data_IF_590908220361
#
_entry.id   IF_590908220361
#
_cell.length_a   1.000
_cell.length_b   1.000
_cell.length_c   1.000
_cell.angle_alpha   90.00
_cell.angle_beta   90.00
_cell.angle_gamma   90.00
#
_symmetry.space_group_name_H-M   'P 1'
#
loop_
_entity.id
_entity.type
_entity.pdbx_description
1 polymer ?
#
# COMPACT_ATOMS: atom_id res chain seq x y z
N UNK A 1 -13.97 0.60 31.14
CA UNK A 1 -13.00 1.50 30.30
C UNK A 1 -12.75 0.80 28.88
N UNK A 2 -13.31 -0.63 28.50
CA UNK A 2 -12.47 -0.84 26.86
C UNK A 2 -13.30 0.12 26.07
N UNK A 3 -14.83 -0.19 26.83
CA UNK A 3 -15.93 0.01 25.99
C UNK A 3 -15.61 1.78 25.54
N UNK A 4 -14.92 2.53 26.41
CA UNK A 4 -14.78 3.66 26.20
C UNK A 4 -13.41 4.13 25.25
N UNK A 5 -12.20 2.99 25.30
CA UNK A 5 -11.51 3.21 24.68
C UNK A 5 -11.42 3.35 23.36
N UNK A 6 -12.51 2.36 22.87
CA UNK A 6 -12.82 1.53 21.64
C UNK A 6 -13.83 3.29 21.24
N UNK A 7 -14.74 4.10 21.82
CA UNK A 7 -15.27 4.85 20.98
C UNK A 7 -15.27 5.82 20.90
N UNK A 8 -14.13 6.23 22.20
CA UNK A 8 -13.70 7.78 22.07
C UNK A 8 -12.43 7.83 21.71
N UNK A 9 -11.25 7.08 21.86
CA UNK A 9 -9.92 7.03 21.41
C UNK A 9 -9.50 6.69 20.59
N UNK A 10 -9.96 5.71 19.97
CA UNK A 10 -10.26 4.98 18.28
C UNK A 10 -11.06 6.10 17.42
N UNK A 11 -9.86 6.63 16.56
CA UNK A 11 -10.96 7.33 15.33
C UNK A 11 -11.75 6.08 14.71
N UNK A 12 -13.10 6.29 14.36
CA UNK A 12 -14.27 5.45 13.34
C UNK A 12 -13.44 4.63 12.07
N UNK A 13 -12.48 5.87 11.27
CA UNK A 13 -11.11 4.96 10.55
C UNK A 13 -10.60 3.83 10.61
N UNK A 14 -10.21 4.00 12.36
CA UNK A 14 -8.60 2.55 12.54
C UNK A 14 -9.37 1.85 13.15
N UNK A 15 -9.83 0.20 12.58
CA UNK A 15 -9.87 -0.82 13.26
C UNK A 15 -8.20 -1.49 13.81
N UNK A 16 -7.93 -1.42 15.00
CA UNK A 16 -7.08 -2.37 15.87
C UNK A 16 -7.15 -4.03 15.39
N UNK A 17 -6.38 -4.73 15.40
CA UNK A 17 -6.27 -6.21 15.56
C UNK A 17 -5.68 -6.65 17.22
N UNK A 18 -6.56 -7.56 17.58
CA UNK A 18 -6.81 -7.85 19.04
C UNK A 18 -5.37 -7.98 19.87
N UNK A 19 -4.66 -8.24 18.81
CA UNK A 19 -3.05 -8.16 19.51
C UNK A 19 -2.27 -6.74 19.84
N UNK A 20 -3.11 -5.88 18.46
CA UNK A 20 -2.60 -4.20 19.05
C UNK A 20 -3.86 -3.77 19.97
N UNK A 21 -4.93 -3.77 20.08
CA UNK A 21 -6.09 -3.96 21.56
C UNK A 21 -5.29 -4.13 22.94
N UNK A 22 -4.95 -5.09 22.68
CA UNK A 22 -4.14 -6.08 23.63
C UNK A 22 -2.66 -5.04 24.40
N UNK A 23 -2.06 -4.54 23.28
CA UNK A 23 -0.87 -3.69 23.34
C UNK A 23 -1.40 -2.24 23.68
N UNK A 24 -1.87 -1.81 23.61
CA UNK A 24 -2.58 -0.59 23.80
C UNK A 24 -3.37 -0.52 25.38
N UNK A 25 -3.95 -1.53 25.60
CA UNK A 25 -4.78 -1.27 27.06
C UNK A 25 -3.73 -1.78 27.76
N UNK A 26 -2.92 -2.37 27.79
CA UNK A 26 -1.59 -3.34 28.72
C UNK A 26 -0.81 -1.62 29.11
N UNK A 27 -0.39 -0.77 27.54
CA UNK A 27 0.06 0.59 27.42
C UNK A 27 -0.28 1.19 28.47
N UNK A 28 -2.07 1.21 28.27
CA UNK A 28 -2.74 2.55 29.15
C UNK A 28 -2.92 2.16 30.78
N UNK A 29 -2.95 1.06 31.01
CA UNK A 29 -3.11 0.29 32.42
C UNK A 29 -1.87 0.91 32.89
N UNK A 30 -0.80 0.32 32.42
CA UNK A 30 0.57 0.41 32.60
C UNK A 30 0.67 2.19 33.12
N UNK A 31 0.56 2.99 31.99
CA UNK A 31 0.85 4.58 32.51
C UNK A 31 -0.73 5.34 33.55
N UNK A 32 -1.72 4.64 33.66
CA UNK A 32 -2.79 4.56 34.68
C UNK A 32 -1.89 4.07 36.33
N UNK A 33 -1.27 3.24 36.27
CA UNK A 33 -0.89 2.33 37.79
C UNK A 33 0.64 3.60 38.16
N UNK A 34 1.22 4.30 36.86
CA UNK A 34 2.54 5.00 37.48
C UNK A 34 1.88 6.66 37.82
N UNK A 35 0.47 6.76 37.90
CA UNK A 35 -0.18 8.10 37.90
C UNK A 35 -0.85 7.61 39.55
N UNK A 36 0.03 8.63 40.59
CA UNK A 36 -0.78 8.15 41.83
C UNK A 36 -1.86 9.03 42.26
N UNK A 37 -2.78 9.45 41.31
CA UNK A 37 -4.22 9.92 41.61
C UNK A 37 -5.16 8.79 41.67
N UNK A 38 -5.75 9.36 42.57
CA UNK A 38 -6.97 8.27 42.92
C UNK A 38 -8.34 8.36 42.14
N UNK A 39 -8.40 9.95 41.83
CA UNK A 39 -9.72 10.19 40.67
C UNK A 39 -9.10 9.80 39.51
N UNK A 40 -9.79 8.41 39.18
CA UNK A 40 -9.64 7.75 37.54
C UNK A 40 -10.16 8.96 36.29
N UNK A 41 -10.87 9.98 36.53
CA UNK A 41 -11.29 10.94 35.60
C UNK A 41 -10.94 12.57 35.91
N UNK A 42 -9.66 12.26 36.01
CA UNK A 42 -9.08 13.50 36.35
C UNK A 42 -8.64 13.93 35.02
N UNK A 43 -8.80 15.21 34.86
CA UNK A 43 -8.34 15.98 33.23
C UNK A 43 -7.28 15.39 32.85
N UNK A 44 -6.00 15.37 34.02
CA UNK A 44 -4.79 14.89 33.64
C UNK A 44 -4.34 13.38 33.12
N UNK A 45 -5.56 12.59 33.86
CA UNK A 45 -5.42 11.23 33.37
C UNK A 45 -5.90 10.75 32.27
N UNK A 46 -7.08 11.95 31.42
CA UNK A 46 -7.31 12.37 29.95
C UNK A 46 -6.48 12.26 29.25
N UNK A 47 -5.48 13.42 29.63
CA UNK A 47 -4.13 13.82 28.61
C UNK A 47 -3.34 12.64 28.34
N UNK A 48 -3.02 12.30 29.22
CA UNK A 48 -1.91 11.16 29.64
C UNK A 48 -2.20 9.68 28.57
N UNK A 49 -3.61 9.41 28.99
CA UNK A 49 -4.41 8.35 28.41
C UNK A 49 -4.13 8.59 26.55
N UNK A 50 -4.47 9.65 26.63
CA UNK A 50 -4.58 10.54 24.99
C UNK A 50 -3.39 10.60 24.50
N UNK A 51 -1.83 11.19 25.24
CA UNK A 51 -1.06 10.52 24.55
C UNK A 51 -0.05 9.16 24.13
N UNK A 52 -0.63 8.39 25.00
CA UNK A 52 -0.30 7.17 24.97
C UNK A 52 -0.72 6.75 24.14
N UNK A 53 -2.15 6.74 23.46
CA UNK A 53 -2.74 6.18 22.88
C UNK A 53 -2.65 6.55 20.84
N UNK A 54 -2.41 7.75 21.22
CA UNK A 54 -2.02 8.74 19.93
C UNK A 54 -0.26 8.36 19.11
N UNK A 55 0.92 7.95 20.45
CA UNK A 55 1.71 7.35 20.41
C UNK A 55 1.73 6.15 20.08
N UNK A 56 1.33 5.51 20.44
CA UNK A 56 0.79 3.62 19.99
C UNK A 56 0.19 3.87 18.60
N UNK A 57 -0.98 4.84 18.25
CA UNK A 57 -1.78 4.64 17.16
C UNK A 57 -1.05 5.08 15.78
N UNK A 58 -0.18 6.05 16.14
CA UNK A 58 0.56 6.60 14.66
C UNK A 58 1.10 5.79 14.01
N UNK A 59 2.16 5.01 14.40
CA UNK A 59 2.90 4.29 13.66
C UNK A 59 2.05 3.46 13.30
N UNK A 60 0.96 2.90 13.64
CA UNK A 60 0.20 1.69 13.32
C UNK A 60 -0.76 1.99 12.25
N UNK A 61 -0.82 3.20 11.74
CA UNK A 61 -1.84 3.80 11.11
C UNK A 61 -0.76 4.24 9.54
N UNK A 62 0.52 5.02 9.87
CA UNK A 62 1.36 4.78 9.18
C UNK A 62 1.66 3.49 8.49
N UNK A 63 1.87 2.23 8.72
CA UNK A 63 2.18 0.98 8.69
C UNK A 63 1.19 0.92 7.65
N UNK A 64 -0.16 0.71 8.45
CA UNK A 64 -1.28 0.14 7.33
C UNK A 64 -1.54 1.32 6.06
N UNK A 65 -1.54 2.49 6.00
CA UNK A 65 -1.42 3.37 4.62
C UNK A 65 -0.30 2.92 3.64
N UNK A 66 0.90 2.87 4.14
CA UNK A 66 1.91 2.17 3.16
C UNK A 66 2.12 0.74 3.09
N UNK A 67 1.14 -0.15 3.55
CA UNK A 67 0.81 -1.16 3.21
C UNK A 67 -0.59 -1.20 2.27
N UNK A 68 -1.29 0.12 2.36
CA UNK A 68 -2.15 -0.43 1.32
C UNK A 68 -2.03 0.24 0.21
N UNK A 69 -0.72 1.61 0.51
CA UNK A 69 -0.44 2.02 -1.09
C UNK A 69 0.75 1.11 -1.90
N UNK A 70 1.34 0.28 -1.14
CA UNK A 70 2.22 -0.82 -1.63
C UNK A 70 1.25 -1.95 -2.05
N UNK A 71 -0.05 -2.15 -1.50
CA UNK A 71 -1.25 -3.42 -2.24
C UNK A 71 -1.56 -2.73 -3.44
N UNK A 72 -1.59 -1.28 -3.59
CA UNK A 72 -2.81 -0.78 -5.15
C UNK A 72 -1.06 -0.32 -5.88
N UNK A 73 -0.16 0.04 -5.48
CA UNK A 73 1.23 -0.24 -6.50
C UNK A 73 1.60 -1.77 -6.94
N UNK A 74 1.15 -2.60 -6.42
CA UNK A 74 1.58 -4.29 -6.53
C UNK A 74 0.22 -4.49 -7.56
N UNK A 75 -1.13 -3.92 -7.42
CA UNK A 75 -2.36 -4.18 -8.13
C UNK A 75 -2.07 -3.39 -9.51
N UNK A 76 -1.68 -2.26 -9.48
CA UNK A 76 -1.43 -1.80 -10.88
C UNK A 76 0.08 -2.25 -11.76
N UNK A 77 0.80 -2.99 -10.45
CA UNK A 77 1.60 -3.43 -11.33
C UNK A 77 1.24 -4.89 -12.08
N UNK A 78 0.33 -5.81 -11.47
CA UNK A 78 0.01 -6.65 -12.26
C UNK A 78 -0.97 -6.67 -13.46
N UNK A 79 -1.45 -5.16 -13.51
CA UNK A 79 -2.60 -4.81 -14.73
C UNK A 79 -1.83 -4.42 -15.59
N UNK A 80 -0.39 -3.45 -14.86
CA UNK A 80 0.44 -3.39 -16.40
C UNK A 80 0.79 -4.49 -17.30
N UNK A 81 1.60 -5.68 -16.44
CA UNK A 81 1.46 -6.67 -17.25
C UNK A 81 0.83 -7.28 -18.16
N UNK A 82 -0.80 -7.46 -17.84
CA UNK A 82 -2.15 -7.48 -18.57
C UNK A 82 -1.87 -6.76 -19.82
N UNK A 83 -1.60 -5.80 -19.60
CA UNK A 83 -1.45 -4.40 -20.54
C UNK A 83 -0.19 -4.86 -21.49
N UNK A 84 0.72 -5.35 -21.29
CA UNK A 84 1.64 -6.13 -22.62
C UNK A 84 1.20 -6.79 -23.21
N UNK A 85 0.49 -7.97 -22.54
CA UNK A 85 -0.09 -9.21 -23.46
C UNK A 85 -1.24 -8.44 -24.27
N UNK A 86 -2.10 -7.40 -23.55
CA UNK A 86 -2.98 -6.90 -24.49
C UNK A 86 -2.46 -5.63 -25.55
N UNK A 87 -1.63 -5.23 -25.65
CA UNK A 87 -0.59 -4.54 -26.81
C UNK A 87 -0.18 -5.75 -27.74
N UNK A 88 0.64 -6.37 -27.37
CA UNK A 88 1.47 -7.61 -28.54
C UNK A 88 0.18 -8.41 -29.30
N UNK A 89 -0.81 -8.39 -28.41
CA UNK A 89 -2.20 -9.62 -29.33
C UNK A 89 -3.00 -8.55 -29.74
N UNK A 90 -3.49 -7.63 -29.52
CA UNK A 90 -4.36 -6.76 -30.42
C UNK A 90 -4.29 -4.97 -30.56
N UNK A 91 -2.86 -4.66 -30.18
CA UNK A 91 -2.73 -3.70 -31.07
C UNK A 91 -1.41 -2.72 -31.40
N UNK A 92 -0.83 -3.97 -30.90
CA UNK A 92 0.98 -3.52 -32.12
C UNK A 92 0.48 -4.74 -33.39
N UNK A 93 1.22 -3.09 -34.19
CA UNK A 93 1.44 -3.75 -36.03
C UNK A 93 2.83 -5.21 -35.63
N UNK A 94 2.21 -5.86 -36.83
CA UNK A 94 3.75 -7.04 -37.33
C UNK A 94 5.27 -6.36 -36.99
N UNK A 95 4.57 -4.96 -37.38
CA UNK A 95 6.43 -4.49 -37.67
C UNK A 95 6.57 -3.90 -36.03
N UNK A 96 5.94 -3.45 -35.79
CA UNK A 96 6.04 -3.01 -33.94
C UNK A 96 6.78 -4.63 -33.22
N UNK A 97 6.11 -5.26 -33.24
CA UNK A 97 6.52 -6.50 -32.81
C UNK A 97 7.88 -6.82 -33.24
N UNK A 98 8.18 -6.96 -34.33
CA UNK A 98 9.83 -7.26 -34.91
C UNK A 98 10.47 -6.27 -34.42
N UNK A 99 10.00 -4.96 -34.42
CA UNK A 99 11.21 -4.12 -33.89
C UNK A 99 11.41 -4.12 -32.92
N UNK A 100 10.23 -4.53 -31.53
CA UNK A 100 10.45 -4.86 -29.92
C UNK A 100 11.52 -6.34 -30.13
N UNK A 101 11.15 -7.50 -30.86
CA UNK A 101 12.26 -8.33 -30.82
C UNK A 101 13.64 -7.84 -31.08
N UNK A 102 13.41 -7.59 -32.07
CA UNK A 102 15.01 -6.73 -32.38
C UNK A 102 15.51 -6.27 -31.61
N UNK A 103 14.52 -5.17 -30.65
CA UNK A 103 15.18 -4.25 -30.02
C UNK A 103 15.70 -5.09 -28.34
N UNK A 104 15.01 -5.73 -27.88
CA UNK A 104 15.04 -6.85 -26.90
C UNK A 104 15.80 -8.47 -27.38
N UNK A 105 16.09 -8.30 -28.71
CA UNK A 105 17.01 -9.60 -29.03
C UNK A 105 16.77 -10.51 -28.75
N UNK A 106 15.26 -10.66 -28.84
CA UNK A 106 14.38 -12.06 -28.50
C UNK A 106 13.37 -12.37 -29.60
N UNK A 107 13.50 -13.76 -30.23
CA UNK A 107 12.67 -14.41 -31.28
C UNK A 107 11.48 -14.59 -30.90
N UNK A 108 10.86 -15.24 -30.05
CA UNK A 108 9.48 -15.82 -29.66
C UNK A 108 8.89 -14.79 -28.83
N UNK A 109 7.55 -14.57 -29.22
CA UNK A 109 6.98 -13.91 -28.91
C UNK A 109 6.67 -13.95 -26.95
N UNK A 110 6.58 -14.85 -26.76
CA UNK A 110 6.27 -15.60 -25.31
C UNK A 110 7.40 -14.95 -24.32
N UNK A 111 8.63 -15.09 -24.83
CA UNK A 111 10.11 -14.73 -24.30
C UNK A 111 9.99 -13.04 -24.86
N UNK A 112 9.56 -12.20 -25.42
CA UNK A 112 9.61 -10.97 -25.76
C UNK A 112 8.57 -10.33 -24.88
N UNK A 113 7.04 -10.92 -24.56
CA UNK A 113 6.16 -10.93 -23.36
C UNK A 113 6.53 -11.02 -21.84
N UNK A 114 7.49 -11.85 -21.54
CA UNK A 114 7.87 -11.74 -20.54
C UNK A 114 9.04 -10.83 -19.74
N UNK A 115 9.85 -10.71 -20.92
CA UNK A 115 11.12 -9.55 -20.37
C UNK A 115 9.84 -8.12 -21.05
N UNK A 116 9.37 -7.65 -21.32
CA UNK A 116 8.58 -6.65 -21.56
C UNK A 116 7.52 -6.57 -20.00
N UNK A 117 6.96 -7.58 -19.67
CA UNK A 117 6.20 -7.04 -18.33
C UNK A 117 7.29 -7.31 -17.28
N UNK A 118 8.30 -7.52 -17.26
CA UNK A 118 9.54 -7.02 -16.50
C UNK A 118 9.91 -5.86 -16.16
N UNK A 119 10.16 -5.52 -17.75
CA UNK A 119 10.72 -4.11 -17.93
C UNK A 119 9.47 -2.73 -17.48
N UNK A 120 8.03 -3.62 -17.71
CA UNK A 120 7.09 -2.84 -17.20
C UNK A 120 6.94 -2.74 -15.54
N UNK A 121 7.18 -3.66 -15.05
CA UNK A 121 7.26 -3.95 -13.48
C UNK A 121 8.40 -3.40 -12.77
N UNK A 122 9.53 -3.35 -13.17
CA UNK A 122 10.61 -2.16 -13.13
C UNK A 122 10.70 -1.06 -13.18
N UNK A 123 9.24 -0.41 -13.69
CA UNK A 123 9.09 1.08 -14.08
C UNK A 123 7.64 1.82 -13.05
N UNK A 124 8.77 3.14 -12.25
CA UNK A 124 7.84 3.68 -11.37
C UNK A 124 6.66 4.76 -12.07
N UNK A 125 5.47 4.05 -11.92
CA UNK A 125 4.13 4.29 -12.06
C UNK A 125 3.39 5.24 -11.52
N UNK A 126 3.35 6.90 -11.46
CA UNK A 126 2.54 7.08 -10.31
C UNK A 126 1.41 7.37 -11.40
N UNK A 127 0.28 7.10 -10.99
CA UNK A 127 -0.50 7.33 -11.44
C UNK A 127 -2.01 8.03 -12.21
N UNK A 128 -2.17 8.11 -13.31
CA UNK A 128 -3.60 8.22 -13.84
C UNK A 128 -4.41 7.50 -14.96
N UNK A 129 -3.54 7.05 -15.62
CA UNK A 129 -4.08 5.47 -16.62
C UNK A 129 -2.55 4.49 -16.63
N UNK A 130 -2.52 3.66 -16.20
CA UNK A 130 -1.45 2.97 -16.16
C UNK A 130 -1.42 2.22 -17.90
N UNK A 131 -2.42 2.12 -18.64
CA UNK A 131 -2.78 1.12 -20.04
C UNK A 131 -2.52 2.20 -20.55
N UNK A 132 -2.57 3.76 -20.68
CA UNK A 132 -2.08 4.51 -21.39
C UNK A 132 -0.03 4.69 -21.66
N UNK A 133 -0.13 4.95 -20.42
CA UNK A 133 1.55 5.05 -19.96
C UNK A 133 2.28 3.57 -20.25
N UNK A 134 1.42 2.67 -20.30
CA UNK A 134 2.12 1.36 -20.61
C UNK A 134 2.26 1.37 -22.67
N UNK A 135 1.46 1.43 -23.06
CA UNK A 135 0.91 1.60 -24.32
C UNK A 135 2.21 2.59 -25.11
N UNK A 136 1.99 3.87 -24.51
CA UNK A 136 3.04 4.76 -24.94
C UNK A 136 4.35 4.40 -24.93
N UNK A 137 4.91 3.79 -23.55
CA UNK A 137 6.19 3.46 -23.51
C UNK A 137 6.57 2.14 -24.19
N UNK A 138 5.75 1.25 -24.30
CA UNK A 138 5.96 -0.18 -25.24
C UNK A 138 6.04 0.70 -27.03
N UNK A 139 5.38 1.67 -27.23
CA UNK A 139 5.17 2.89 -29.01
C UNK A 139 6.59 3.48 -28.79
N UNK A 140 7.04 3.75 -27.85
CA UNK A 140 8.43 4.35 -27.66
C UNK A 140 9.91 3.44 -27.75
N UNK A 141 9.42 2.31 -27.55
CA UNK A 141 10.49 0.98 -28.36
C UNK A 141 10.34 0.50 -29.55
N UNK A 142 8.81 0.47 -30.17
CA UNK A 142 8.75 0.30 -31.33
C UNK A 142 9.95 1.00 -32.56
#
# INVERSE_FOLDING_TARGET
>A
MDTYVRTSLLPYDFSLMAEQEAELFRAVRTALEETSDEELFSSVIWFKVDEVVDGKIRPWRDAIQLNEQLNRLKELRGSAADYVSTFLNGQATPAAIDQLKQHFGIQDAKGLEVELSKRIEELQYDVVTVKDLVFAQLRSWC
#
